data_IF_634517556810
#
_entry.id   IF_634517556810
#
_cell.length_a   1.000
_cell.length_b   1.000
_cell.length_c   1.000
_cell.angle_alpha   90.00
_cell.angle_beta   90.00
_cell.angle_gamma   90.00
#
_symmetry.space_group_name_H-M   'P 1'
#
loop_
_entity.id
_entity.type
_entity.pdbx_description
1 polymer ?
#
# COMPACT_ATOMS: atom_id res chain seq x y z
N UNK A 1 14.97 2.19 27.88
CA UNK A 1 13.56 1.90 27.87
C UNK A 1 13.38 2.29 26.40
N UNK A 2 12.84 0.80 25.87
CA UNK A 2 12.41 1.14 24.61
C UNK A 2 11.22 1.61 24.73
N UNK A 3 10.82 2.90 23.84
CA UNK A 3 9.83 3.58 23.48
C UNK A 3 8.72 2.53 22.62
N UNK A 4 7.25 2.69 23.55
CA UNK A 4 6.22 1.76 22.64
C UNK A 4 6.14 2.39 21.35
N UNK A 5 5.84 1.23 20.54
CA UNK A 5 5.72 2.01 19.24
C UNK A 5 4.41 2.83 18.94
N UNK A 6 3.61 2.57 20.42
CA UNK A 6 2.76 3.77 20.25
C UNK A 6 2.72 5.27 20.02
N UNK A 7 3.94 5.12 21.41
CA UNK A 7 4.48 6.46 21.77
C UNK A 7 5.09 7.44 20.36
N UNK A 8 6.19 6.49 19.80
CA UNK A 8 6.95 7.03 18.72
C UNK A 8 6.07 7.12 17.54
N UNK A 9 4.71 6.49 17.63
CA UNK A 9 4.06 7.22 16.11
C UNK A 9 3.24 8.56 17.03
N UNK A 10 3.12 8.72 18.50
CA UNK A 10 2.76 10.06 18.62
C UNK A 10 3.82 11.30 18.64
N UNK A 11 4.78 10.92 18.78
CA UNK A 11 6.12 11.62 17.72
C UNK A 11 6.11 11.94 16.96
N UNK A 12 5.65 10.84 15.81
CA UNK A 12 5.71 11.53 14.21
C UNK A 12 4.25 12.12 13.92
N UNK A 13 3.46 11.86 14.52
CA UNK A 13 2.22 12.55 14.26
C UNK A 13 2.58 14.01 14.02
N UNK A 14 3.10 14.52 15.53
CA UNK A 14 3.45 15.71 15.92
C UNK A 14 4.75 16.67 15.00
N UNK A 15 5.21 16.26 14.09
CA UNK A 15 6.62 16.24 13.45
C UNK A 15 5.83 16.51 11.96
N UNK A 16 5.32 15.13 11.60
CA UNK A 16 4.86 15.05 10.29
C UNK A 16 3.31 14.56 10.35
N UNK A 17 2.27 15.74 9.97
CA UNK A 17 1.10 15.00 9.58
C UNK A 17 0.66 15.05 8.39
N UNK A 18 1.26 14.59 7.35
CA UNK A 18 1.02 13.90 6.38
C UNK A 18 -0.07 12.77 6.25
N UNK A 19 0.63 12.18 7.11
CA UNK A 19 0.07 10.14 7.28
C UNK A 19 -0.54 10.45 8.78
N UNK A 20 -1.23 9.36 8.65
CA UNK A 20 -2.59 9.29 9.82
C UNK A 20 -1.90 7.68 10.70
N UNK A 21 -2.38 7.20 11.54
CA UNK A 21 -1.74 6.61 12.57
C UNK A 21 -1.62 5.52 11.99
N UNK A 22 -2.61 5.16 10.95
CA UNK A 22 -3.08 4.10 10.63
C UNK A 22 -1.94 3.63 9.62
N UNK A 23 -1.14 4.58 9.00
CA UNK A 23 -0.14 4.41 7.84
C UNK A 23 1.12 3.68 8.28
N UNK A 24 1.45 4.55 9.37
CA UNK A 24 2.60 3.90 10.13
C UNK A 24 2.13 2.29 11.10
N UNK A 25 1.27 1.96 11.69
CA UNK A 25 0.62 0.58 11.58
C UNK A 25 0.94 -0.33 10.32
N UNK A 26 0.04 0.02 9.68
CA UNK A 26 0.00 -0.62 7.74
C UNK A 26 1.56 -0.92 7.74
N UNK A 27 2.56 -0.18 7.96
CA UNK A 27 3.73 -0.11 7.12
C UNK A 27 4.54 -1.13 8.12
N UNK A 28 4.29 -1.01 9.40
CA UNK A 28 4.67 -1.80 10.58
C UNK A 28 4.11 -3.09 10.19
N UNK A 29 3.19 -3.67 9.80
CA UNK A 29 2.48 -4.73 9.57
C UNK A 29 3.19 -5.39 8.21
N UNK A 30 2.59 -4.74 7.00
CA UNK A 30 3.56 -5.05 5.64
C UNK A 30 4.94 -5.25 5.68
N UNK A 31 6.07 -4.66 6.45
CA UNK A 31 7.01 -4.91 6.77
C UNK A 31 6.90 -6.36 7.26
N UNK A 32 6.59 -6.76 8.21
CA UNK A 32 6.23 -8.44 8.77
C UNK A 32 6.18 -9.35 7.90
N UNK A 33 4.90 -8.59 7.30
CA UNK A 33 4.50 -9.85 5.88
C UNK A 33 5.65 -10.10 4.64
N UNK A 34 6.16 -9.26 4.73
CA UNK A 34 7.10 -9.00 3.69
C UNK A 34 8.10 -10.19 3.77
N UNK A 35 8.89 -9.71 5.25
CA UNK A 35 9.81 -10.60 5.98
C UNK A 35 9.69 -12.18 6.16
N UNK A 36 7.56 -12.61 6.47
CA UNK A 36 7.90 -14.05 6.40
C UNK A 36 7.69 -14.58 5.32
N UNK A 37 7.12 -13.91 4.37
CA UNK A 37 6.84 -14.45 2.73
C UNK A 37 8.21 -14.84 2.22
N UNK A 38 8.92 -13.71 2.45
CA UNK A 38 10.57 -14.35 1.73
C UNK A 38 11.26 -15.42 2.66
N UNK A 39 10.92 -15.03 3.75
CA UNK A 39 12.03 -16.26 4.53
C UNK A 39 10.68 -17.62 4.39
N UNK A 40 9.82 -17.90 3.61
CA UNK A 40 8.74 -18.73 3.03
C UNK A 40 9.60 -19.13 1.58
N UNK A 41 9.99 -18.73 0.78
CA UNK A 41 10.57 -18.63 -0.78
C UNK A 41 11.82 -18.61 -0.35
N UNK A 42 12.70 -18.21 0.28
CA UNK A 42 14.03 -18.20 0.14
C UNK A 42 14.97 -19.02 0.96
N UNK A 43 14.04 -19.59 1.90
CA UNK A 43 14.67 -20.11 3.10
C UNK A 43 15.65 -19.44 3.63
N UNK A 44 15.28 -17.75 3.55
CA UNK A 44 16.23 -16.90 4.49
C UNK A 44 15.96 -16.77 5.63
N UNK A 45 17.35 -16.20 6.60
CA UNK A 45 17.15 -16.11 7.96
C UNK A 45 16.22 -14.94 8.30
N UNK A 46 15.85 -14.71 9.43
CA UNK A 46 15.00 -13.54 10.00
C UNK A 46 16.09 -12.92 10.28
N UNK A 47 16.01 -11.42 9.96
CA UNK A 47 16.87 -9.99 9.66
C UNK A 47 17.70 -10.08 8.39
N UNK A 48 17.45 -10.62 7.85
CA UNK A 48 18.05 -10.51 6.13
C UNK A 48 17.17 -9.13 5.59
N UNK A 49 18.57 -8.52 5.04
CA UNK A 49 17.92 -7.28 4.03
C UNK A 49 16.91 -7.45 2.97
N UNK A 50 16.08 -6.11 3.42
CA UNK A 50 14.71 -6.37 2.01
C UNK A 50 14.99 -4.88 1.17
N UNK A 51 15.20 -5.31 0.07
CA UNK A 51 15.49 -4.28 -0.53
C UNK A 51 13.90 -3.31 -0.60
N UNK A 52 14.15 -2.06 -0.86
CA UNK A 52 12.95 -1.21 -0.74
C UNK A 52 11.87 -1.86 -2.20
N UNK A 53 12.06 -2.45 -2.92
CA UNK A 53 11.86 -2.56 -4.27
C UNK A 53 10.61 -4.48 -3.96
N UNK A 54 11.67 -4.97 -3.44
CA UNK A 54 10.62 -6.51 -2.36
C UNK A 54 9.94 -5.88 -1.02
N UNK A 55 10.07 -5.07 -0.64
CA UNK A 55 9.36 -4.40 0.41
C UNK A 55 8.18 -3.59 -0.47
N UNK A 56 8.00 -3.04 -1.56
CA UNK A 56 7.12 -2.51 -2.22
C UNK A 56 6.25 -3.82 -2.51
N UNK A 57 6.57 -4.72 -3.60
CA UNK A 57 5.89 -5.70 -3.91
C UNK A 57 5.39 -6.57 -2.09
N UNK A 58 5.97 -6.87 -1.18
CA UNK A 58 5.64 -6.98 0.28
C UNK A 58 4.59 -6.18 0.43
N UNK A 59 4.22 -4.75 0.54
CA UNK A 59 3.50 -3.82 0.92
C UNK A 59 2.58 -3.64 -0.28
N UNK A 60 2.37 -4.15 -1.75
CA UNK A 60 0.79 -4.64 -2.26
C UNK A 60 1.02 -6.12 -1.90
N UNK A 61 1.19 -6.91 -1.57
CA UNK A 61 0.69 -8.16 -1.42
C UNK A 61 -0.36 -8.02 -0.22
N UNK A 62 0.40 -7.23 1.24
CA UNK A 62 -0.38 -7.11 2.04
C UNK A 62 -1.36 -6.41 2.27
N UNK A 63 -1.34 -5.00 1.35
CA UNK A 63 -2.54 -4.72 1.40
C UNK A 63 -3.83 -5.03 0.59
N UNK A 64 -3.19 -5.66 -0.36
CA UNK A 64 -4.45 -6.56 -1.27
C UNK A 64 -4.93 -7.68 -0.13
N UNK A 65 -4.21 -8.81 0.79
CA UNK A 65 -4.48 -9.57 1.48
C UNK A 65 -5.49 -9.09 2.31
N UNK A 66 -5.13 -7.69 2.94
CA UNK A 66 -6.27 -7.20 3.91
C UNK A 66 -7.25 -6.60 3.82
N UNK A 67 -6.78 -5.65 2.45
CA UNK A 67 -8.25 -5.03 2.30
C UNK A 67 -8.72 -4.94 0.54
N UNK A 68 -8.22 -6.05 -0.04
CA UNK A 68 -8.77 -6.46 -1.48
C UNK A 68 -8.84 -4.87 -2.08
N UNK A 69 -10.08 -5.07 -2.73
CA UNK A 69 -10.66 -3.77 -3.83
C UNK A 69 -10.37 -2.51 -3.34
N UNK A 70 -10.48 -2.37 -1.26
CA UNK A 70 -10.30 -1.09 -0.67
C UNK A 70 -9.23 -0.39 -0.28
N UNK A 71 -8.15 -1.88 -0.74
CA UNK A 71 -6.70 -0.91 -0.49
C UNK A 71 -5.98 0.19 -0.74
N UNK A 72 -6.45 0.50 -1.92
CA UNK A 72 -6.27 2.83 -2.79
C UNK A 72 -6.91 3.11 -1.48
N UNK A 73 -8.29 2.85 -1.48
CA UNK A 73 -9.10 3.98 -0.75
C UNK A 73 -8.41 3.68 1.05
N UNK A 74 -8.33 3.13 1.64
CA UNK A 74 -7.78 2.74 2.68
C UNK A 74 -6.25 3.74 2.76
N UNK A 75 -5.87 3.18 2.31
CA UNK A 75 -3.82 3.87 1.99
C UNK A 75 -4.55 5.52 1.56
N UNK A 76 -5.39 5.76 0.99
CA UNK A 76 -5.54 7.24 0.20
C UNK A 76 -5.70 7.67 2.12
N UNK A 77 -6.95 7.33 2.24
CA UNK A 77 -7.78 7.58 3.49
C UNK A 77 -6.50 7.97 4.34
N UNK A 78 -5.14 7.53 4.78
CA UNK A 78 -4.11 7.74 5.66
C UNK A 78 -3.16 8.62 4.93
N UNK A 79 -3.58 9.02 4.14
CA UNK A 79 -2.32 10.36 3.38
C UNK A 79 -1.71 9.58 2.71
N UNK A 80 -1.22 8.37 2.42
CA UNK A 80 -0.44 7.56 1.60
C UNK A 80 -1.26 7.52 -0.01
N UNK A 81 -0.96 8.14 -1.19
CA UNK A 81 -1.82 8.08 -2.45
C UNK A 81 -1.14 7.83 -3.10
N UNK A 82 0.51 7.52 -3.08
CA UNK A 82 1.68 6.83 -3.81
C UNK A 82 2.68 6.08 -3.74
N UNK A 83 3.79 5.61 -4.22
CA UNK A 83 4.67 4.93 -4.10
C UNK A 83 5.38 6.26 -2.90
N UNK A 84 5.72 7.26 -3.21
CA UNK A 84 6.32 8.32 -3.08
C UNK A 84 5.87 8.32 -1.45
N UNK A 85 5.09 8.42 -0.85
CA UNK A 85 3.94 8.49 0.33
C UNK A 85 4.38 7.53 0.67
N UNK A 86 4.65 6.30 0.50
CA UNK A 86 4.90 4.87 1.06
C UNK A 86 6.35 5.07 1.27
N UNK A 87 7.54 5.38 0.37
CA UNK A 87 8.72 5.57 0.88
C UNK A 87 9.12 7.12 1.96
N UNK A 88 8.45 7.80 1.76
CA UNK A 88 7.97 8.79 3.23
C UNK A 88 7.84 8.36 4.53
N UNK A 89 6.95 7.44 5.01
CA UNK A 89 6.51 6.17 5.99
C UNK A 89 7.33 5.65 6.14
N UNK A 90 7.92 5.14 5.21
CA UNK A 90 9.15 4.19 5.52
C UNK A 90 10.29 5.30 6.28
N UNK A 91 10.90 5.92 5.89
CA UNK A 91 11.54 7.59 6.23
C UNK A 91 11.75 7.41 7.79
N UNK A 92 9.98 8.11 7.43
CA UNK A 92 9.81 8.38 8.93
C UNK A 92 9.87 7.30 10.18
N UNK A 93 9.75 5.81 10.05
CA UNK A 93 9.79 4.95 10.58
C UNK A 93 11.57 4.63 10.77
N UNK A 94 12.01 4.92 9.94
CA UNK A 94 13.69 4.40 10.00
C UNK A 94 13.86 6.01 10.76
N UNK A 95 14.14 7.02 11.10
CA UNK A 95 14.53 8.38 11.45
C UNK A 95 13.91 8.03 13.10
N UNK A 96 13.58 7.86 13.68
CA UNK A 96 12.51 7.46 14.72
C UNK A 96 13.27 6.13 15.40
N UNK A 97 14.01 4.81 14.38
CA UNK A 97 14.47 3.48 15.01
C UNK A 97 13.67 2.53 14.75
N UNK A 98 12.47 2.72 14.12
CA UNK A 98 11.39 1.61 14.31
C UNK A 98 12.02 0.67 13.28
N UNK A 99 12.14 1.10 11.74
CA UNK A 99 13.26 0.62 10.63
C UNK A 99 14.74 -0.04 11.25
N UNK A 100 15.53 -0.48 10.61
CA UNK A 100 16.65 -0.62 10.39
C UNK A 100 17.31 -0.03 8.69
N UNK A 101 17.64 1.29 8.98
CA UNK A 101 18.32 1.44 7.56
C UNK A 101 19.59 0.93 6.41
N UNK A 102 19.49 0.12 5.43
CA UNK A 102 20.64 -0.20 5.07
C UNK A 102 20.99 1.19 3.96
N UNK A 103 22.12 0.90 3.50
CA UNK A 103 23.15 1.27 3.04
C UNK A 103 22.36 2.08 1.72
N UNK A 104 21.85 0.99 0.88
CA UNK A 104 20.79 1.32 -0.61
C UNK A 104 19.49 1.83 -0.40
N UNK A 105 19.01 2.17 0.89
CA UNK A 105 18.15 2.44 0.82
C UNK A 105 17.84 4.20 0.74
N UNK A 106 17.37 4.48 -0.48
CA UNK A 106 17.08 5.79 -0.89
C UNK A 106 15.46 6.42 -1.18
N UNK A 107 15.00 7.58 -0.96
CA UNK A 107 13.62 7.93 -1.07
C UNK A 107 13.32 7.54 -2.24
N UNK A 108 14.42 7.86 -3.65
CA UNK A 108 14.30 7.55 -4.59
C UNK A 108 13.51 6.71 -5.28
N UNK A 109 14.41 5.45 -4.65
CA UNK A 109 13.63 4.00 -4.80
C UNK A 109 12.46 3.81 -4.66
N UNK A 110 11.41 4.75 -4.26
CA UNK A 110 10.09 4.75 -4.09
C UNK A 110 9.47 5.27 -5.37
N UNK A 111 10.31 6.16 -6.02
CA UNK A 111 9.76 7.28 -7.33
C UNK A 111 9.55 6.13 -8.29
N UNK A 112 8.11 6.06 -8.52
CA UNK A 112 7.47 5.10 -9.54
C UNK A 112 7.47 3.76 -9.24
N UNK A 113 8.11 3.36 -8.18
CA UNK A 113 8.07 1.92 -7.55
C UNK A 113 6.72 1.04 -7.08
N UNK A 114 6.00 1.61 -7.41
CA UNK A 114 4.46 0.99 -7.42
C UNK A 114 3.25 2.10 -8.06
N UNK A 115 2.54 1.55 -8.70
CA UNK A 115 0.98 2.30 -9.36
C UNK A 115 0.13 1.73 -8.79
N UNK A 116 -0.67 2.59 -7.74
CA UNK A 116 -1.89 2.29 -7.32
C UNK A 116 -3.09 1.98 -8.16
N UNK A 117 -2.78 2.09 -9.25
CA UNK A 117 -4.19 2.20 -9.88
C UNK A 117 -4.02 0.46 -10.88
N UNK A 118 -2.87 0.38 -11.33
CA UNK A 118 -2.32 -1.11 -11.61
C UNK A 118 -2.28 -1.96 -10.38
N UNK A 119 -2.27 -1.39 -9.43
CA UNK A 119 -1.95 -2.71 -8.57
C UNK A 119 -3.71 -2.70 -7.46
N UNK A 120 -4.35 -1.98 -7.21
CA UNK A 120 -5.69 -2.07 -6.53
C UNK A 120 -6.77 -1.64 -6.87
N UNK A 121 -6.86 -1.17 -8.79
CA UNK A 121 -7.96 -0.93 -8.78
C UNK A 121 -8.13 -2.26 -10.14
N UNK A 122 -7.41 -1.93 -11.05
CA UNK A 122 -7.21 -2.63 -12.09
C UNK A 122 -7.13 -4.00 -12.24
N UNK A 123 -7.12 -5.12 -10.94
CA UNK A 123 -7.10 -6.38 -10.82
C UNK A 123 -8.89 -6.91 -10.32
N UNK A 124 -9.61 -5.53 -9.98
CA UNK A 124 -10.74 -5.77 -9.44
C UNK A 124 -11.69 -5.31 -10.92
N UNK A 125 -11.44 -4.68 -12.12
CA UNK A 125 -12.16 -4.02 -13.02
C UNK A 125 -12.90 -5.53 -13.77
N UNK A 126 -13.56 -5.23 -14.17
CA UNK A 126 -14.95 -7.01 -15.12
C UNK A 126 -13.74 -6.18 -16.47
N UNK A 127 -13.69 -7.95 -16.68
CA UNK A 127 -12.58 -7.71 -18.04
C UNK A 127 -13.54 -7.15 -19.45
N UNK A 128 -14.64 -6.79 -19.28
CA UNK A 128 -16.22 -7.28 -20.62
C UNK A 128 -17.11 -5.89 -19.77
N UNK A 129 -17.27 -4.38 -20.33
CA UNK A 129 -18.27 -3.83 -20.05
C UNK A 129 -19.24 -4.80 -20.12
N UNK A 130 -20.44 -4.28 -19.13
CA UNK A 130 -21.94 -5.19 -19.67
C UNK A 130 -22.42 -4.53 -20.92
N UNK A 131 -22.79 -5.06 -21.95
CA UNK A 131 -23.32 -4.62 -22.92
C UNK A 131 -24.59 -3.95 -22.94
N UNK A 132 -24.57 -2.73 -22.81
CA UNK A 132 -25.73 -1.62 -22.84
C UNK A 132 -26.84 -1.94 -23.80
N UNK A 133 -27.36 -3.36 -24.13
CA UNK A 133 -28.61 -3.67 -24.83
C UNK A 133 -29.35 -2.45 -24.81
N UNK A 134 -29.65 -1.69 -25.79
CA UNK A 134 -30.36 -0.28 -25.80
C UNK A 134 -31.70 -0.89 -25.69
N UNK A 135 -32.63 -0.80 -24.88
CA UNK A 135 -33.98 -1.24 -25.11
C UNK A 135 -34.58 -1.06 -26.11
N UNK A 136 -34.64 -1.78 -27.61
CA UNK A 136 -35.61 -1.19 -28.52
C UNK A 136 -36.98 -0.66 -27.88
N UNK A 137 -36.70 0.50 -28.02
CA UNK A 137 -38.55 1.06 -28.45
C UNK A 137 -39.34 1.13 -29.15
N UNK A 138 -40.41 0.06 -29.27
CA UNK A 138 -41.44 -0.39 -30.12
C UNK A 138 -42.41 0.60 -30.20
N UNK A 139 -42.13 1.61 -31.19
CA UNK A 139 -43.09 2.45 -31.44
C UNK A 139 -44.45 1.75 -31.78
N UNK A 140 -45.41 1.96 -30.77
CA UNK A 140 -46.79 1.31 -30.99
C UNK A 140 -47.25 3.06 -31.67
N UNK A 141 -47.45 2.59 -32.82
CA UNK A 141 -47.90 3.48 -33.83
C UNK A 141 -49.70 3.06 -33.66
N UNK A 142 -50.20 4.03 -32.98
CA UNK A 142 -52.17 4.45 -32.89
C UNK A 142 -51.67 5.07 -34.35
N UNK A 143 -53.44 4.77 -34.93
CA UNK A 143 -54.30 5.19 -35.91
C UNK A 143 -53.97 4.50 -37.15
N UNK A 144 -55.21 3.40 -37.39
CA UNK A 144 -56.30 4.05 -38.63
C UNK A 144 -57.09 2.43 -38.85
#
# INVERSE_FOLDING_TARGET
>A
MSKDFNEVVDCMLKSDNRYERGAYQFMREALDHTFKSLAKEREMQPNTHISGRELLDGVKDYALSEYGPLAKTVLNAWGVENSEDLGNVVFNLIEHGVFAKSEEDTPEMFKSGLDFEEAFVRPFLPKHAPSSKKPKRKSRGEDN
#
